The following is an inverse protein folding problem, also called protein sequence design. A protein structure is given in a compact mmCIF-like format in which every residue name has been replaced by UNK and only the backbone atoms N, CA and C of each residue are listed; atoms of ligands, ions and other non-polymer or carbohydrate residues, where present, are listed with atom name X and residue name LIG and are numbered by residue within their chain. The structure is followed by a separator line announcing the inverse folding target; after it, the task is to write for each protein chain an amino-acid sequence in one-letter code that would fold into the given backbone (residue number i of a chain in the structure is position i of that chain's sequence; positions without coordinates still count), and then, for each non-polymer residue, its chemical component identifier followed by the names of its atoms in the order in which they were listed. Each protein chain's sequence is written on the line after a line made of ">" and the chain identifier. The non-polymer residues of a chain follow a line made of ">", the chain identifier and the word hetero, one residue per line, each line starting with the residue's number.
data_IF_147752476108
#
_entry.id   IF_147752476108
#
_cell.length_a   1.000
_cell.length_b   1.000
_cell.length_c   1.000
_cell.angle_alpha   90.00
_cell.angle_beta   90.00
_cell.angle_gamma   90.00
#
_symmetry.space_group_name_H-M   'P 1'
#
loop_
_entity.id
_entity.type
_entity.pdbx_description
1 polymer ?
#
# COMPACT_ATOMS: atom_id res chain seq x y z
N UNK A 1 -8.69 1.12 9.99
CA UNK A 1 -9.50 2.31 9.70
C UNK A 1 -9.70 1.81 8.14
N UNK A 2 -11.24 2.96 7.76
CA UNK A 2 -11.31 2.84 6.00
C UNK A 2 -10.20 3.03 5.33
N UNK A 3 -10.72 2.84 4.55
CA UNK A 3 -9.60 2.97 3.11
C UNK A 3 -9.49 4.37 2.41
N UNK A 4 -10.72 4.73 2.75
CA UNK A 4 -11.00 6.25 2.02
C UNK A 4 -10.07 7.11 3.10
N UNK A 5 -10.08 6.65 4.53
CA UNK A 5 -9.50 7.63 5.32
C UNK A 5 -7.91 7.19 5.29
N UNK A 6 -7.62 6.47 5.41
CA UNK A 6 -6.10 5.90 4.92
C UNK A 6 -5.46 6.75 3.58
N UNK A 7 -6.52 6.77 2.91
CA UNK A 7 -5.80 7.32 1.83
C UNK A 7 -5.55 9.09 1.67
N UNK A 8 -6.35 9.38 2.42
CA UNK A 8 -6.72 10.83 2.97
C UNK A 8 -5.73 11.36 3.86
N UNK A 9 -5.02 10.19 5.20
CA UNK A 9 -3.90 10.40 6.07
C UNK A 9 -2.51 10.15 5.60
N UNK A 10 -2.39 9.49 4.97
CA UNK A 10 -1.17 8.90 4.68
C UNK A 10 -0.62 9.29 3.00
N UNK A 11 0.68 9.94 2.82
CA UNK A 11 1.31 10.28 1.24
C UNK A 11 2.26 9.05 1.61
N UNK A 12 1.74 8.10 0.30
CA UNK A 12 2.68 7.10 -0.05
C UNK A 12 3.85 7.16 -1.07
N UNK A 13 3.59 8.22 -1.46
CA UNK A 13 4.79 8.61 -3.02
C UNK A 13 6.33 8.68 -2.13
N UNK A 14 6.60 8.08 -3.45
CA UNK A 14 8.47 7.61 -3.26
C UNK A 14 8.65 6.80 -2.08
N UNK A 15 7.27 6.20 -1.34
CA UNK A 15 7.34 4.96 -0.80
C UNK A 15 7.80 3.67 -1.45
N UNK A 16 8.72 2.80 -1.08
CA UNK A 16 8.69 1.47 -1.73
C UNK A 16 7.69 0.30 -0.99
N UNK A 17 7.26 -0.55 -1.84
CA UNK A 17 6.77 -1.84 -1.39
C UNK A 17 7.79 -3.10 -1.40
N UNK A 18 8.68 -2.84 -0.53
CA UNK A 18 9.88 -4.23 -0.36
C UNK A 18 8.81 -6.02 -0.52
N UNK A 19 7.88 -6.42 0.00
CA UNK A 19 7.06 -7.09 -0.55
C UNK A 19 5.80 -7.69 0.04
N UNK A 20 4.91 -8.17 -1.26
CA UNK A 20 3.34 -8.39 -0.76
C UNK A 20 3.09 -9.44 -0.67
N UNK A 21 2.67 -9.81 0.51
CA UNK A 21 2.31 -11.00 0.67
C UNK A 21 0.56 -11.37 0.93
N UNK A 22 -0.41 -12.25 0.58
CA UNK A 22 -1.50 -12.31 0.34
C UNK A 22 -2.06 -13.94 0.41
N UNK A 23 -2.92 -13.83 2.14
CA UNK A 23 -3.25 -15.18 2.92
C UNK A 23 -4.32 -14.91 2.38
N UNK A 24 -4.80 -15.42 1.39
CA UNK A 24 -6.28 -16.18 1.23
C UNK A 24 -6.94 -16.60 2.13
N UNK A 25 -6.54 -17.59 2.79
CA UNK A 25 -7.71 -18.46 3.89
C UNK A 25 -7.36 -17.38 5.53
N UNK A 26 -6.31 -16.55 5.89
CA UNK A 26 -6.93 -15.57 6.47
C UNK A 26 -7.53 -14.10 5.74
N UNK A 27 -8.20 -14.65 4.57
CA UNK A 27 -8.79 -13.21 3.73
C UNK A 27 -7.70 -11.93 4.43
N UNK A 28 -6.33 -11.39 4.26
CA UNK A 28 -5.20 -10.66 4.15
C UNK A 28 -4.45 -10.19 3.42
N UNK A 29 -4.18 -9.25 2.76
CA UNK A 29 -3.56 -8.65 2.24
C UNK A 29 -2.25 -7.93 2.75
N UNK A 30 -0.72 -8.42 3.27
CA UNK A 30 -0.24 -7.63 3.58
C UNK A 30 0.85 -7.14 2.51
N UNK A 31 1.46 -5.70 3.12
CA UNK A 31 2.74 -5.06 2.36
C UNK A 31 3.63 -4.90 3.38
N UNK A 32 5.00 -5.54 3.43
CA UNK A 32 5.94 -4.68 3.80
C UNK A 32 6.20 -3.15 2.86
N UNK A 33 6.56 -2.70 3.58
CA UNK A 33 6.77 -0.93 3.23
C UNK A 33 8.18 -0.09 3.76
N UNK A 34 8.39 0.46 3.02
CA UNK A 34 9.72 1.46 3.73
C UNK A 34 9.12 2.76 3.22
N UNK A 35 8.99 3.19 4.23
CA UNK A 35 7.91 4.49 3.90
C UNK A 35 8.51 5.71 4.34
N UNK A 36 8.75 6.73 3.31
CA UNK A 36 9.10 8.11 3.15
C UNK A 36 8.27 8.67 4.61
N UNK A 37 9.13 8.41 5.50
CA UNK A 37 8.53 9.39 6.81
C UNK A 37 8.59 10.42 6.66
N UNK A 38 9.27 11.26 6.31
CA UNK A 38 9.53 12.40 5.81
C UNK A 38 8.12 13.35 5.53
N UNK A 39 7.80 12.30 4.41
CA UNK A 39 6.36 13.19 3.53
C UNK A 39 5.23 12.96 4.35
N UNK A 40 5.37 12.48 5.68
CA UNK A 40 3.30 12.08 6.55
C UNK A 40 4.18 13.85 7.18
N UNK A 41 2.33 13.90 7.52
CA UNK A 41 1.89 15.00 8.24
C UNK A 41 2.34 15.00 9.82
N UNK A 42 2.49 13.87 10.40
CA UNK A 42 3.30 13.72 11.53
C UNK A 42 4.50 13.89 11.83
N UNK A 43 5.31 13.80 10.88
CA UNK A 43 6.79 14.04 10.44
C UNK A 43 7.16 15.35 11.76
N UNK A 44 8.68 14.85 12.54
CA UNK A 44 9.55 15.39 13.47
C UNK A 44 10.64 15.68 13.17
N UNK A 45 11.16 16.54 13.21
CA UNK A 45 12.81 16.66 12.65
C UNK A 45 13.46 15.89 14.27
N UNK A 46 14.60 15.24 13.34
CA UNK A 46 15.28 13.79 14.17
C UNK A 46 14.40 12.58 14.02
N UNK A 47 13.50 12.45 13.62
CA UNK A 47 13.01 10.46 13.59
C UNK A 47 13.79 10.56 12.01
N UNK A 48 13.61 9.42 12.10
CA UNK A 48 14.04 8.82 10.71
C UNK A 48 13.10 9.18 9.55
N UNK A 49 14.16 9.67 8.61
CA UNK A 49 12.97 9.97 7.43
C UNK A 49 12.39 8.77 6.57
N UNK A 50 13.06 7.29 6.42
CA UNK A 50 12.78 6.66 6.10
C UNK A 50 12.38 5.35 6.87
N UNK A 51 11.38 4.77 7.47
CA UNK A 51 10.88 3.69 8.15
C UNK A 51 10.49 2.43 7.59
N UNK A 52 10.95 1.73 7.47
CA UNK A 52 9.86 -0.06 7.21
C UNK A 52 8.92 0.08 8.31
N UNK A 53 7.89 -0.10 7.59
CA UNK A 53 6.56 -0.56 8.46
C UNK A 53 5.89 -1.56 7.49
N UNK A 54 4.81 -2.35 8.06
CA UNK A 54 4.05 -3.50 7.57
C UNK A 54 2.58 -2.64 7.37
N UNK A 55 1.91 -2.90 6.84
CA UNK A 55 0.79 -2.50 6.04
C UNK A 55 -0.30 -3.30 5.84
N UNK A 56 -1.37 -3.21 6.65
CA UNK A 56 -2.05 -4.84 6.75
C UNK A 56 -3.92 -4.42 6.09
N UNK A 57 -4.09 -5.35 5.05
CA UNK A 57 -5.63 -4.72 4.24
C UNK A 57 -6.45 -6.43 5.07
N UNK A 58 -7.48 -6.27 5.64
CA UNK A 58 -8.13 -7.01 6.49
C UNK A 58 -9.57 -7.21 5.78
N UNK A 59 -10.03 -8.19 5.73
CA UNK A 59 -11.01 -8.57 5.45
C UNK A 59 -11.22 -8.10 3.72
N UNK A 60 -10.02 -8.82 2.78
CA UNK A 60 -10.01 -8.93 1.49
C UNK A 60 -11.00 -9.73 1.08
N UNK A 61 -11.85 -8.49 0.16
CA UNK A 61 -12.59 -9.42 -0.52
C UNK A 61 -12.26 -9.82 -1.72
N UNK A 62 -11.40 -8.77 -2.65
CA UNK A 62 -10.72 -8.89 -3.99
C UNK A 62 -9.51 -7.98 -4.24
N UNK A 63 -8.00 -9.16 -4.76
CA UNK A 63 -7.14 -8.48 -5.28
C UNK A 63 -6.76 -8.45 -6.63
N UNK A 64 -6.47 -7.50 -7.22
CA UNK A 64 -5.94 -7.68 -8.78
C UNK A 64 -4.73 -6.82 -8.74
N UNK A 65 -3.86 -7.58 -9.95
CA UNK A 65 -3.09 -7.19 -10.11
C UNK A 65 -2.06 -7.16 -11.49
N UNK A 66 -2.12 -6.30 -12.11
CA UNK A 66 -1.72 -6.14 -13.70
C UNK A 66 -0.16 -5.53 -13.87
N UNK A 67 0.64 -6.21 -14.35
CA UNK A 67 0.84 -7.25 -14.72
C UNK A 67 0.86 -8.55 -13.88
N UNK A 68 0.01 -9.74 -13.88
CA UNK A 68 -0.45 -10.85 -13.35
C UNK A 68 1.44 -11.42 -13.10
N UNK A 69 1.27 -12.35 -12.37
CA UNK A 69 2.16 -13.66 -12.00
C UNK A 69 3.74 -12.53 -11.72
N UNK A 70 3.89 -11.15 -11.52
CA UNK A 70 5.17 -10.34 -11.03
C UNK A 70 5.37 -11.07 -9.73
N UNK A 71 6.55 -10.96 -8.95
CA UNK A 71 7.14 -10.80 -7.92
C UNK A 71 7.39 -8.94 -7.51
N UNK A 72 5.82 -9.07 -6.62
CA UNK A 72 5.77 -7.26 -6.34
C UNK A 72 7.34 -7.30 -5.15
N UNK A 73 8.25 -6.89 -5.38
CA UNK A 73 9.71 -6.85 -4.07
C UNK A 73 10.45 -5.53 -4.94
N UNK A 74 10.79 -4.76 -3.48
CA UNK A 74 11.35 -3.83 -4.01
C UNK A 74 11.25 -2.34 -5.13
N UNK A 75 9.68 -2.33 -5.20
CA UNK A 75 9.10 -1.18 -6.59
C UNK A 75 8.48 -0.15 -5.32
N UNK A 76 8.41 1.10 -6.45
CA UNK A 76 8.16 2.56 -5.84
C UNK A 76 6.78 3.00 -6.05
N UNK A 77 6.29 3.05 -5.06
CA UNK A 77 4.99 4.09 -4.93
C UNK A 77 4.58 5.40 -6.00
N UNK A 78 3.96 5.06 -6.87
CA UNK A 78 3.85 6.57 -7.49
C UNK A 78 2.78 7.13 -7.34
N UNK A 79 1.35 6.30 -7.23
CA UNK A 79 -0.17 7.17 -6.50
C UNK A 79 -0.37 5.71 -6.02
N UNK A 80 -1.31 6.53 -5.05
CA UNK A 80 -2.71 5.87 -4.35
C UNK A 80 -3.47 6.07 -3.79
N UNK A 81 -4.69 5.68 -4.32
CA UNK A 81 -6.44 6.41 -4.74
C UNK A 81 -7.30 5.34 -4.39
N UNK A 82 -8.42 6.07 -3.97
CA UNK A 82 -9.72 5.13 -4.12
C UNK A 82 -10.18 4.97 -5.21
N UNK A 83 -10.73 3.58 -5.88
CA UNK A 83 -11.59 3.85 -7.00
C UNK A 83 -12.75 4.47 -6.77
N UNK A 84 -13.01 5.35 -7.98
CA UNK A 84 -14.25 6.64 -7.78
C UNK A 84 -15.58 5.69 -7.58
N UNK A 85 -15.72 4.33 -7.79
CA UNK A 85 -16.84 3.35 -7.42
C UNK A 85 -16.80 2.74 -5.67
N UNK A 86 -15.82 2.75 -5.30
CA UNK A 86 -15.49 2.32 -4.11
C UNK A 86 -14.60 2.20 -3.28
N UNK A 87 -15.06 3.61 -1.66
CA UNK A 87 -14.60 3.97 -0.85
C UNK A 87 -13.77 2.41 -0.02
N UNK A 88 -14.11 1.40 -0.27
CA UNK A 88 -13.28 0.14 0.61
C UNK A 88 -12.18 -0.14 -0.75
N UNK A 89 -11.77 -0.02 -1.72
CA UNK A 89 -11.35 0.31 -2.95
C UNK A 89 -9.88 0.76 -2.47
N UNK A 90 -8.31 0.64 -2.88
CA UNK A 90 -7.06 1.12 -2.60
C UNK A 90 -6.62 0.63 -4.26
N UNK A 91 -6.41 1.87 -4.86
CA UNK A 91 -5.53 1.57 -6.30
C UNK A 91 -4.13 1.95 -5.89
N UNK A 92 -3.26 1.45 -6.21
CA UNK A 92 -1.82 1.73 -6.12
C UNK A 92 -0.82 1.63 -7.40
N UNK A 93 -0.32 2.95 -7.93
CA UNK A 93 0.23 2.48 -8.88
C UNK A 93 2.33 2.40 -8.40
N UNK A 94 2.64 1.03 -8.91
CA UNK A 94 3.87 0.81 -8.78
C UNK A 94 5.13 0.89 -9.86
N UNK A 95 6.16 1.03 -9.60
CA UNK A 95 6.81 1.33 -10.96
C UNK A 95 8.51 0.67 -10.15
N UNK A 96 9.27 -0.05 -11.19
CA UNK A 96 10.77 -0.15 -11.04
C UNK A 96 11.46 -0.60 -12.34
N UNK A 97 12.15 -0.42 -12.70
CA UNK A 97 13.26 -0.47 -14.00
C UNK A 97 12.02 -0.21 -15.44
N UNK A 98 11.02 0.65 -15.37
CA UNK A 98 10.26 0.75 -16.52
C UNK A 98 9.27 -0.32 -16.61
N UNK A 99 9.05 -1.06 -15.40
CA UNK A 99 7.66 -2.06 -15.14
C UNK A 99 7.37 -1.11 -14.22
N UNK A 100 5.22 -1.10 -15.04
CA UNK A 100 4.56 -0.43 -14.01
C UNK A 100 3.39 -1.69 -13.72
N UNK A 101 3.29 -1.81 -12.11
CA UNK A 101 2.20 -3.07 -12.17
C UNK A 101 1.05 -1.38 -11.07
N UNK A 102 -0.18 -2.45 -11.55
CA UNK A 102 -1.48 -1.63 -10.90
C UNK A 102 -1.61 -2.61 -10.13
N UNK A 103 -2.33 -2.26 -8.96
CA UNK A 103 -2.76 -2.96 -7.76
C UNK A 103 -4.05 -2.23 -7.23
N UNK A 104 -4.58 -3.08 -7.20
CA UNK A 104 -6.44 -2.66 -6.30
C UNK A 104 -6.74 -4.27 -5.45
N UNK A 105 -6.75 -3.34 -4.46
CA UNK A 105 -7.18 -4.03 -3.27
C UNK A 105 -8.78 -3.84 -2.55
N UNK A 106 -9.88 -4.83 -2.77
CA UNK A 106 -10.85 -4.52 -1.73
C UNK A 106 -10.48 -4.70 -0.76
N UNK A 107 -10.70 -4.46 0.53
CA UNK A 107 -11.13 -4.44 1.52
C UNK A 107 -11.72 -3.62 3.00
N UNK A 108 -12.38 -4.53 3.94
CA UNK A 108 -12.81 -4.00 4.84
C UNK A 108 -12.46 -2.80 5.61
N UNK A 109 -11.10 -3.25 5.70
CA UNK A 109 -9.95 -1.84 6.35
C UNK A 109 -8.43 -2.55 6.66
N UNK A 110 -7.85 -1.00 6.50
CA UNK A 110 -6.16 -1.04 6.43
C UNK A 110 -5.85 -0.38 7.81
N UNK A 111 -4.95 -1.00 8.33
CA UNK A 111 -3.96 -0.08 9.07
C UNK A 111 -2.59 -0.40 9.07
N UNK A 112 -1.55 -0.15 9.83
CA UNK A 112 -0.73 -0.49 9.84
C UNK A 112 -0.32 -1.21 11.26
N UNK A 113 0.39 -2.46 11.58
CA UNK A 113 1.23 -3.23 12.11
C UNK A 113 1.56 -2.77 13.51
N UNK A 114 1.35 -2.86 14.24
CA UNK A 114 2.21 -2.20 15.98
C UNK A 114 2.90 -2.14 16.36
#
# INVERSE_FOLDING_TARGET
>A
MEISKFVMSYDLHDSNVEKYTYLSQEHKVILDIELCNWRQRAFQKGQSEITMKRLIFDDVEDVQIEPSNLEIKDFEILTVDTTMKNSKSLKMVLHDEGIIIVMVIIAGRVYWEK
#
